data_IF_840370311668
#
_entry.id   IF_840370311668
#
_cell.length_a   1.000
_cell.length_b   1.000
_cell.length_c   1.000
_cell.angle_alpha   90.00
_cell.angle_beta   90.00
_cell.angle_gamma   90.00
#
_symmetry.space_group_name_H-M   'P 1'
#
loop_
_entity.id
_entity.type
_entity.pdbx_description
1 polymer ?
#
# COMPACT_ATOMS: atom_id res chain seq x y z
N UNK A 1 28.98 -4.05 4.52
CA UNK A 1 27.26 -3.86 4.74
C UNK A 1 27.04 -2.25 5.38
N UNK A 2 25.69 -1.91 5.40
CA UNK A 2 25.27 -1.06 5.88
C UNK A 2 25.05 -1.69 7.86
N UNK A 3 25.46 -0.70 8.49
CA UNK A 3 25.57 -0.98 9.83
C UNK A 3 23.82 -1.07 10.14
N UNK A 4 23.32 -2.22 10.84
CA UNK A 4 21.90 -2.34 11.21
C UNK A 4 22.02 -1.43 12.51
N UNK A 5 20.96 -0.57 12.78
CA UNK A 5 21.40 0.19 13.69
C UNK A 5 19.61 -0.02 14.75
N UNK A 6 19.78 -0.09 15.47
CA UNK A 6 18.28 -0.38 15.94
C UNK A 6 17.99 0.85 17.71
N UNK A 7 16.84 1.51 17.72
CA UNK A 7 16.68 2.36 19.02
C UNK A 7 16.01 1.18 19.48
N UNK A 8 16.02 0.91 20.66
CA UNK A 8 15.56 0.30 22.20
C UNK A 8 14.71 1.26 22.81
N UNK A 9 13.25 1.32 22.89
CA UNK A 9 12.58 2.08 24.22
C UNK A 9 12.15 1.12 24.78
N UNK A 10 12.58 1.11 26.41
CA UNK A 10 11.77 0.39 27.39
C UNK A 10 12.65 0.91 28.94
N UNK A 11 11.74 1.01 30.13
CA UNK A 11 11.87 1.66 30.93
C UNK A 11 13.03 0.42 31.79
N UNK A 12 12.81 -0.56 31.49
CA UNK A 12 13.57 -1.60 32.37
C UNK A 12 14.68 -1.88 32.02
N UNK A 13 15.56 -1.20 32.79
CA UNK A 13 17.15 -0.82 32.59
C UNK A 13 18.62 -1.90 32.30
N UNK A 14 17.72 -3.04 33.23
CA UNK A 14 18.51 -4.16 33.16
C UNK A 14 18.44 -5.07 31.85
N UNK A 15 16.63 -5.09 31.41
CA UNK A 15 16.58 -5.84 30.17
C UNK A 15 16.74 -5.37 28.64
N UNK A 16 16.75 -4.00 28.94
CA UNK A 16 17.42 -3.20 27.66
C UNK A 16 19.16 -3.65 27.63
N UNK A 17 20.14 -3.47 28.73
CA UNK A 17 21.26 -3.62 28.84
C UNK A 17 21.77 -5.02 28.55
N UNK A 18 20.91 -5.92 28.75
CA UNK A 18 20.81 -7.21 28.04
C UNK A 18 20.18 -7.65 26.62
N UNK A 19 19.81 -6.72 26.37
CA UNK A 19 19.49 -6.93 24.28
C UNK A 19 20.33 -6.08 23.93
N UNK A 20 21.08 -4.81 24.64
CA UNK A 20 22.24 -3.94 23.73
C UNK A 20 23.46 -5.11 23.66
N UNK A 21 23.85 -5.98 24.67
CA UNK A 21 24.77 -6.77 24.75
C UNK A 21 24.72 -8.23 23.50
N UNK A 22 23.45 -8.77 23.34
CA UNK A 22 23.78 -9.90 22.43
C UNK A 22 23.41 -9.10 21.15
N UNK A 23 22.22 -8.19 21.06
CA UNK A 23 22.32 -7.47 19.65
C UNK A 23 23.87 -6.58 19.09
N UNK A 24 24.39 -6.62 19.95
CA UNK A 24 25.60 -5.95 19.48
C UNK A 24 26.65 -6.70 18.88
N UNK A 25 26.90 -7.92 20.40
CA UNK A 25 27.59 -9.23 19.44
C UNK A 25 27.01 -10.04 18.34
N UNK A 26 26.18 -9.27 17.98
CA UNK A 26 25.77 -9.95 16.01
C UNK A 26 26.11 -8.69 15.32
N UNK A 27 26.77 -7.94 16.00
CA UNK A 27 27.08 -6.55 15.00
C UNK A 27 26.25 -5.63 14.78
N UNK A 28 25.01 -5.74 15.61
CA UNK A 28 23.65 -4.84 15.25
C UNK A 28 23.85 -3.15 16.39
N UNK A 29 24.39 -2.57 15.92
CA UNK A 29 24.40 -0.63 16.42
C UNK A 29 23.35 -0.78 17.16
N UNK A 30 23.15 -0.53 18.56
CA UNK A 30 22.01 -0.13 19.69
C UNK A 30 22.20 0.97 20.27
N UNK A 31 20.73 1.79 20.30
CA UNK A 31 20.99 2.81 21.05
C UNK A 31 19.57 2.59 21.90
N UNK A 32 19.78 3.63 23.14
CA UNK A 32 19.00 2.93 24.04
C UNK A 32 18.04 4.06 25.01
N UNK A 33 16.67 4.19 25.00
CA UNK A 33 16.05 5.10 25.90
C UNK A 33 15.47 4.77 27.02
N UNK A 34 15.36 5.10 28.05
CA UNK A 34 14.62 3.94 28.85
C UNK A 34 13.62 5.36 29.99
N UNK A 35 13.33 6.96 29.45
CA UNK A 35 12.58 7.63 29.65
C UNK A 35 12.26 8.18 28.66
N UNK A 36 10.98 9.38 28.56
CA UNK A 36 10.90 10.28 28.18
C UNK A 36 11.52 11.64 28.68
N UNK A 37 12.54 11.77 27.87
CA UNK A 37 13.61 13.15 27.98
C UNK A 37 15.04 12.66 27.91
N UNK A 38 15.33 11.34 27.41
CA UNK A 38 16.37 11.20 27.30
C UNK A 38 16.91 11.14 25.93
N UNK A 39 16.26 12.04 24.92
CA UNK A 39 16.36 12.03 23.63
C UNK A 39 17.35 12.15 22.97
N UNK A 40 18.36 13.45 23.82
CA UNK A 40 19.10 14.08 22.96
C UNK A 40 20.18 13.52 21.86
N UNK A 41 20.27 12.05 22.47
CA UNK A 41 21.54 11.54 21.92
C UNK A 41 20.52 9.88 20.68
N UNK A 42 19.32 9.57 20.61
CA UNK A 42 18.96 8.91 19.94
C UNK A 42 18.59 9.71 18.22
N UNK A 43 18.33 10.72 18.49
CA UNK A 43 18.21 11.59 17.14
C UNK A 43 19.64 11.65 16.16
N UNK A 44 20.65 12.01 16.76
CA UNK A 44 22.16 11.52 15.99
C UNK A 44 22.39 10.22 15.56
N UNK A 45 21.13 9.36 16.21
CA UNK A 45 22.34 7.58 16.24
C UNK A 45 20.87 6.98 14.75
N UNK A 46 20.45 8.11 14.42
CA UNK A 46 19.43 7.51 12.63
C UNK A 46 19.18 5.70 12.30
N UNK A 47 18.34 5.33 13.43
CA UNK A 47 17.94 3.92 13.36
C UNK A 47 17.33 3.30 12.14
N UNK A 48 17.67 2.74 12.15
CA UNK A 48 16.76 1.68 10.66
C UNK A 48 15.56 0.79 11.04
N UNK A 49 15.28 0.40 12.40
CA UNK A 49 14.45 -0.12 13.47
C UNK A 49 14.29 0.13 14.52
N UNK A 50 13.04 0.49 15.28
CA UNK A 50 12.82 0.77 16.35
C UNK A 50 12.06 -0.39 17.18
N UNK A 51 12.34 -0.84 18.23
CA UNK A 51 11.80 -1.95 19.02
C UNK A 51 11.16 -1.24 20.50
N UNK A 52 10.03 -1.19 20.54
CA UNK A 52 9.59 -0.19 21.77
C UNK A 52 8.64 -0.90 22.74
N UNK A 53 8.55 -0.81 23.86
CA UNK A 53 8.11 -1.14 25.04
C UNK A 53 6.45 -0.84 24.62
N UNK A 54 5.55 -1.45 24.56
CA UNK A 54 3.91 -0.44 24.58
C UNK A 54 3.63 -0.23 25.54
N UNK A 55 3.98 -0.05 26.59
CA UNK A 55 3.46 0.55 27.78
C UNK A 55 4.47 1.97 27.82
N UNK A 56 5.53 1.85 27.47
CA UNK A 56 6.16 3.55 27.23
C UNK A 56 5.57 4.16 25.67
N UNK A 57 4.62 3.94 25.13
CA UNK A 57 4.17 4.59 23.79
C UNK A 57 3.47 6.13 24.28
N UNK A 58 3.32 6.21 25.57
CA UNK A 58 2.75 7.40 25.93
C UNK A 58 2.57 8.73 24.67
N UNK A 59 2.18 10.18 24.95
CA UNK A 59 1.76 10.72 23.79
C UNK A 59 3.64 11.81 24.02
N UNK A 60 4.21 11.44 25.05
CA UNK A 60 5.07 12.23 25.34
C UNK A 60 6.44 11.85 24.18
N UNK A 61 6.63 10.45 24.32
CA UNK A 61 6.97 9.09 23.80
C UNK A 61 6.72 9.66 22.18
N UNK A 62 5.72 9.61 21.58
CA UNK A 62 4.88 10.13 20.79
C UNK A 62 5.42 11.31 19.31
N UNK A 63 5.72 12.16 20.67
CA UNK A 63 6.34 13.41 20.24
C UNK A 63 7.68 13.26 20.12
N UNK A 64 8.57 12.62 20.63
CA UNK A 64 9.93 12.07 20.19
C UNK A 64 9.93 11.23 18.59
N UNK A 65 9.09 10.55 18.59
CA UNK A 65 9.25 9.41 17.20
C UNK A 65 8.99 10.29 16.43
N UNK A 66 7.93 11.34 16.63
CA UNK A 66 7.69 12.44 15.88
C UNK A 66 9.27 13.17 15.16
N UNK A 67 10.06 13.17 15.98
CA UNK A 67 11.98 13.98 15.65
C UNK A 67 12.38 12.92 13.91
N UNK A 68 11.89 11.42 14.78
CA UNK A 68 12.47 10.98 13.15
C UNK A 68 11.70 10.81 12.17
N UNK A 69 10.60 11.85 12.34
CA UNK A 69 9.69 11.47 11.16
C UNK A 69 10.18 13.23 10.45
N UNK A 70 11.08 13.70 10.91
CA UNK A 70 11.66 15.51 9.61
C UNK A 70 12.51 14.37 8.63
N UNK A 71 12.78 13.37 8.97
CA UNK A 71 13.59 12.78 7.65
C UNK A 71 12.50 11.91 6.73
N UNK A 72 10.77 12.00 7.05
CA UNK A 72 9.68 11.83 6.28
C UNK A 72 9.67 10.14 5.85
N UNK A 73 10.49 9.50 6.87
CA UNK A 73 10.41 8.19 7.01
C UNK A 73 10.04 7.37 7.88
N UNK A 74 9.08 6.41 7.24
CA UNK A 74 8.33 5.66 8.23
C UNK A 74 9.48 4.31 8.68
N UNK A 75 9.86 4.85 10.11
CA UNK A 75 10.79 3.52 10.63
C UNK A 75 9.88 2.28 10.36
N UNK A 76 10.44 1.09 10.19
CA UNK A 76 9.46 -0.03 11.04
C UNK A 76 9.91 0.04 12.69
N UNK A 77 8.54 -0.23 13.28
CA UNK A 77 8.84 -0.74 14.49
C UNK A 77 7.78 -2.26 15.23
N UNK A 78 8.87 -2.90 15.73
CA UNK A 78 8.50 -4.08 16.82
C UNK A 78 8.33 -3.48 18.12
N UNK A 79 7.02 -3.98 18.63
CA UNK A 79 6.42 -3.66 19.40
C UNK A 79 6.80 -4.73 20.58
N UNK A 80 6.96 -4.43 21.47
CA UNK A 80 7.10 -5.61 23.06
C UNK A 80 5.98 -4.91 23.82
N UNK A 81 5.29 -6.40 24.13
CA UNK A 81 4.25 -6.74 25.25
C UNK A 81 4.17 -7.11 25.93
N UNK A 82 4.20 -6.77 27.77
CA UNK A 82 3.56 -7.60 29.01
C UNK A 82 2.89 -8.96 28.65
N UNK A 83 3.04 -9.68 29.57
CA UNK A 83 2.30 -10.96 29.63
C UNK A 83 0.67 -10.79 30.27
N UNK A 84 0.29 -9.90 30.53
CA UNK A 84 -0.62 -9.23 31.15
C UNK A 84 -1.75 -9.30 30.39
N UNK A 85 -2.67 -9.83 30.28
CA UNK A 85 -4.17 -10.46 29.68
C UNK A 85 -5.24 -9.72 30.06
N UNK A 86 -4.72 -9.20 31.16
CA UNK A 86 -5.99 -8.31 32.06
C UNK A 86 -5.62 -7.05 31.86
N UNK A 87 -4.38 -6.38 31.67
CA UNK A 87 -4.46 -4.91 31.63
C UNK A 87 -4.85 -4.62 30.60
N UNK A 88 -5.52 -5.28 29.12
CA UNK A 88 -5.01 -5.09 27.73
C UNK A 88 -6.34 -4.32 27.52
N UNK A 89 -7.16 -4.53 28.37
CA UNK A 89 -8.68 -4.23 27.51
C UNK A 89 -9.00 -2.56 28.25
N UNK A 90 -8.86 -1.52 27.70
CA UNK A 90 -8.99 -0.46 27.59
C UNK A 90 -7.89 0.29 27.06
N UNK A 91 -6.37 0.08 26.93
CA UNK A 91 -5.63 1.33 26.34
C UNK A 91 -5.41 1.01 24.69
N UNK A 92 -6.49 1.59 24.05
CA UNK A 92 -5.78 1.58 22.42
C UNK A 92 -3.91 1.92 22.47
N UNK A 93 -3.36 1.16 22.17
CA UNK A 93 -2.13 2.13 21.42
C UNK A 93 -2.84 2.88 20.58
N UNK A 94 -2.28 4.53 21.07
CA UNK A 94 -2.80 5.26 19.61
C UNK A 94 -2.10 4.96 18.29
N UNK A 95 -2.82 4.31 17.08
CA UNK A 95 -2.11 3.85 16.40
C UNK A 95 -1.80 4.71 15.32
N UNK A 96 -1.82 5.85 15.77
CA UNK A 96 -1.32 7.44 15.34
C UNK A 96 -0.38 7.51 15.83
N UNK A 97 0.33 7.09 16.76
CA UNK A 97 1.61 7.88 17.63
C UNK A 97 2.64 7.68 16.93
N UNK A 98 3.43 8.65 15.70
CA UNK A 98 4.51 8.59 15.09
C UNK A 98 4.33 7.70 13.56
N UNK A 99 4.75 8.68 12.80
CA UNK A 99 4.92 8.13 11.49
C UNK A 99 5.38 6.45 11.32
N UNK A 100 6.26 5.89 12.42
CA UNK A 100 6.39 3.99 12.11
C UNK A 100 5.17 3.36 12.41
N UNK A 101 5.88 2.33 11.21
CA UNK A 101 4.68 1.28 10.98
C UNK A 101 5.20 0.38 11.97
N UNK A 102 4.14 0.06 13.01
CA UNK A 102 3.91 -1.52 13.35
C UNK A 102 3.74 -2.29 12.83
N UNK A 103 5.32 -3.66 12.58
CA UNK A 103 5.48 -4.52 11.58
C UNK A 103 5.66 -5.95 12.45
N UNK A 104 5.87 -5.75 13.62
CA UNK A 104 5.39 -6.55 14.65
C UNK A 104 5.53 -6.59 15.91
N UNK A 105 4.82 -7.47 16.42
CA UNK A 105 4.63 -7.39 18.25
C UNK A 105 4.95 -8.86 18.60
N UNK A 106 5.71 -8.78 19.73
CA UNK A 106 6.51 -9.63 20.49
C UNK A 106 6.36 -9.69 21.69
N UNK A 107 5.53 -10.59 22.84
CA UNK A 107 5.26 -10.94 23.84
C UNK A 107 6.40 -11.25 24.70
N UNK A 108 6.72 -10.32 25.97
CA UNK A 108 7.77 -10.45 26.66
C UNK A 108 7.48 -11.93 27.34
N UNK A 109 7.97 -12.90 28.23
CA UNK A 109 9.38 -12.73 27.71
C UNK A 109 9.43 -13.77 26.33
N UNK A 110 10.33 -13.15 25.82
CA UNK A 110 11.20 -13.67 24.92
C UNK A 110 12.71 -14.33 24.35
N UNK A 111 13.04 -14.87 23.18
CA UNK A 111 14.12 -15.66 22.92
C UNK A 111 14.76 -14.33 22.14
N UNK A 112 15.80 -13.89 22.65
CA UNK A 112 16.85 -12.65 21.97
C UNK A 112 17.25 -13.21 20.50
N UNK A 113 16.82 -14.38 19.80
CA UNK A 113 17.30 -14.69 18.52
C UNK A 113 15.80 -14.25 17.72
N UNK A 114 15.24 -14.12 18.18
CA UNK A 114 13.54 -14.28 17.67
C UNK A 114 13.53 -12.74 17.32
N UNK A 115 13.89 -11.98 18.14
CA UNK A 115 13.78 -10.44 18.22
C UNK A 115 15.13 -9.99 16.98
N UNK A 116 15.93 -10.84 17.17
CA UNK A 116 16.90 -10.39 16.14
C UNK A 116 16.92 -10.89 14.45
N UNK A 117 16.19 -12.05 14.44
CA UNK A 117 15.69 -12.36 13.23
C UNK A 117 14.91 -11.09 12.98
N UNK A 118 14.18 -10.66 13.64
CA UNK A 118 12.98 -9.82 13.27
C UNK A 118 13.63 -8.30 13.02
N UNK A 119 14.49 -8.05 13.59
CA UNK A 119 15.39 -6.48 13.55
C UNK A 119 16.40 -6.48 11.97
N UNK A 120 17.04 -7.87 11.91
CA UNK A 120 17.48 -8.26 10.56
C UNK A 120 16.63 -7.59 8.94
N UNK A 121 15.46 -8.97 9.38
CA UNK A 121 14.22 -8.53 7.83
C UNK A 121 14.00 -6.95 7.92
N UNK A 122 14.10 -6.66 9.13
CA UNK A 122 13.10 -4.86 8.57
C UNK A 122 14.79 -3.70 8.54
N UNK A 123 15.26 -4.23 9.05
CA UNK A 123 16.53 -3.36 9.06
C UNK A 123 17.15 -3.48 7.29
N UNK A 124 16.96 -4.30 6.82
CA UNK A 124 17.65 -4.62 5.33
C UNK A 124 16.55 -4.08 4.59
N UNK A 125 15.19 -4.04 5.17
CA UNK A 125 14.10 -3.62 4.30
C UNK A 125 14.09 -2.25 4.49
N UNK A 126 14.60 -1.90 5.38
CA UNK A 126 14.07 0.17 5.23
C UNK A 126 15.63 0.44 4.93
N UNK A 127 16.71 -0.17 4.68
CA UNK A 127 17.69 0.46 4.06
C UNK A 127 17.64 0.20 2.82
N UNK A 128 16.83 -1.05 1.88
CA UNK A 128 16.65 -1.06 0.48
C UNK A 128 14.97 0.34 0.29
N UNK A 129 14.81 0.42 1.21
CA UNK A 129 13.77 1.57 0.53
C UNK A 129 14.16 3.42 0.97
N UNK A 130 15.37 3.47 1.48
CA UNK A 130 16.25 4.38 2.02
C UNK A 130 17.04 4.76 0.07
N UNK A 131 17.55 3.16 0.10
CA UNK A 131 18.29 3.49 -0.96
C UNK A 131 17.35 3.76 -2.28
N UNK A 132 16.23 2.99 -1.98
CA UNK A 132 15.04 3.47 -3.82
C UNK A 132 14.90 4.86 -3.34
N UNK A 133 14.31 5.53 -2.55
CA UNK A 133 13.80 6.95 -2.40
C UNK A 133 15.32 7.98 -2.60
N UNK A 134 16.61 7.44 -2.31
CA UNK A 134 17.61 8.40 -2.86
C UNK A 134 17.84 8.26 -4.78
N UNK A 135 17.75 6.90 -4.79
CA UNK A 135 17.56 6.92 -6.30
C UNK A 135 16.58 7.76 -7.04
N UNK A 136 15.63 7.64 -6.63
CA UNK A 136 14.66 8.23 -7.18
C UNK A 136 14.64 9.84 -7.23
N UNK A 137 14.95 10.27 -5.68
CA UNK A 137 15.46 11.73 -5.51
C UNK A 137 16.45 12.19 -6.52
N UNK A 138 17.30 11.45 -6.96
CA UNK A 138 18.37 11.96 -7.98
C UNK A 138 17.60 12.03 -9.15
N UNK A 139 17.20 11.22 -9.48
CA UNK A 139 16.37 10.99 -11.04
C UNK A 139 14.60 12.06 -11.07
N UNK A 140 14.80 12.58 -9.84
CA UNK A 140 14.32 14.21 -10.10
C UNK A 140 14.82 15.67 -10.05
N UNK A 141 15.83 15.37 -9.40
CA UNK A 141 16.86 16.00 -9.58
C UNK A 141 17.74 16.71 -10.75
N UNK A 142 17.73 15.38 -11.44
CA UNK A 142 18.04 15.51 -12.97
C UNK A 142 17.02 15.53 -14.07
N UNK A 143 15.67 15.97 -13.66
CA UNK A 143 14.76 15.80 -14.40
C UNK A 143 14.32 14.68 -14.97
N UNK A 144 14.63 13.62 -14.68
CA UNK A 144 14.58 12.18 -15.57
C UNK A 144 13.87 11.14 -14.74
N UNK A 145 13.07 11.70 -13.70
CA UNK A 145 12.09 10.91 -13.10
C UNK A 145 10.72 10.45 -14.14
N UNK A 146 10.46 11.24 -14.77
CA UNK A 146 9.16 10.89 -16.01
C UNK A 146 9.46 10.39 -16.87
N UNK A 147 10.39 10.56 -17.47
CA UNK A 147 11.75 9.83 -19.01
C UNK A 147 10.92 8.15 -18.35
N UNK A 148 11.63 7.99 -16.81
CA UNK A 148 12.08 7.04 -16.30
C UNK A 148 10.74 6.05 -16.04
N UNK A 149 9.73 6.39 -15.59
CA UNK A 149 8.27 5.92 -15.10
C UNK A 149 7.94 5.31 -16.50
N UNK A 150 7.50 4.04 -16.02
CA UNK A 150 6.88 3.40 -16.89
C UNK A 150 5.55 2.73 -16.94
N UNK A 151 4.86 1.64 -17.37
CA UNK A 151 3.81 1.40 -16.61
C UNK A 151 3.98 -0.45 -17.30
N UNK A 152 3.90 -1.48 -16.06
CA UNK A 152 3.30 -2.24 -16.57
C UNK A 152 2.20 -2.70 -16.24
N UNK A 153 0.93 -3.96 -16.24
CA UNK A 153 -0.06 -4.05 -16.57
C UNK A 153 -0.51 -5.79 -16.48
N UNK A 154 -1.39 -5.58 -15.62
CA UNK A 154 -1.28 -6.98 -14.55
C UNK A 154 -2.87 -7.23 -15.35
N UNK A 155 -3.34 -8.53 -15.74
CA UNK A 155 -4.84 -8.85 -15.93
C UNK A 155 -5.68 -9.28 -14.82
N UNK A 156 -7.31 -8.90 -15.06
CA UNK A 156 -7.73 -9.15 -13.88
C UNK A 156 -8.13 -10.29 -14.84
N UNK A 157 -9.33 -11.39 -13.92
CA UNK A 157 -10.15 -12.50 -14.70
C UNK A 157 -11.35 -12.63 -13.70
N UNK A 158 -11.99 -12.98 -14.97
CA UNK A 158 -13.61 -13.56 -14.98
C UNK A 158 -13.02 -14.88 -13.41
N UNK A 159 -13.99 -14.97 -12.58
CA UNK A 159 -13.83 -16.39 -11.58
C UNK A 159 -15.01 -17.47 -12.32
N UNK A 160 -15.83 -16.93 -12.95
CA UNK A 160 -16.88 -18.14 -13.93
C UNK A 160 -16.20 -18.28 -14.91
N UNK A 161 -15.45 -18.06 -15.65
CA UNK A 161 -15.45 -18.20 -17.17
C UNK A 161 -13.14 -18.27 -17.37
N UNK A 162 -12.75 -17.56 -16.40
CA UNK A 162 -11.37 -17.09 -16.69
C UNK A 162 -11.03 -16.54 -17.78
N UNK A 163 -11.77 -15.61 -18.61
CA UNK A 163 -11.64 -14.87 -19.49
C UNK A 163 -10.96 -13.57 -18.37
N UNK A 164 -9.82 -12.85 -19.80
CA UNK A 164 -9.31 -11.19 -19.07
C UNK A 164 -10.79 -10.62 -19.09
N UNK A 165 -10.59 -9.85 -18.06
CA UNK A 165 -12.31 -8.62 -18.26
C UNK A 165 -11.25 -7.40 -17.91
N UNK A 166 -9.78 -7.08 -17.66
CA UNK A 166 -9.50 -5.86 -17.60
C UNK A 166 -7.84 -5.96 -16.98
N UNK A 167 -7.60 -5.13 -17.07
CA UNK A 167 -6.02 -5.07 -16.89
C UNK A 167 -6.08 -3.55 -15.53
N UNK A 168 -4.66 -4.17 -14.90
CA UNK A 168 -5.04 -3.02 -14.22
C UNK A 168 -3.25 -2.09 -13.83
N UNK A 169 -3.10 -0.89 -13.97
CA UNK A 169 -1.76 -0.17 -14.67
C UNK A 169 -0.84 -0.25 -13.35
N UNK A 170 0.56 -0.60 -13.06
CA UNK A 170 0.73 -0.92 -12.17
C UNK A 170 2.48 -0.09 -12.39
N UNK A 171 2.48 1.13 -11.34
CA UNK A 171 3.37 1.80 -12.39
C UNK A 171 5.40 1.02 -11.88
N UNK A 172 6.31 1.46 -12.41
CA UNK A 172 7.55 1.21 -12.40
C UNK A 172 8.80 2.40 -13.17
N UNK A 173 9.56 1.95 -12.75
CA UNK A 173 11.02 2.75 -13.22
C UNK A 173 11.80 1.79 -13.80
N UNK A 174 12.44 2.48 -15.17
CA UNK A 174 13.61 1.94 -16.24
C UNK A 174 14.91 1.49 -15.24
N UNK A 175 14.63 0.67 -14.37
CA UNK A 175 15.79 0.23 -13.44
C UNK A 175 15.83 -1.28 -13.37
N UNK A 176 16.58 -2.06 -12.85
CA UNK A 176 16.97 -3.44 -12.58
C UNK A 176 16.82 -3.36 -10.93
N UNK A 177 16.46 -2.35 -10.72
CA UNK A 177 15.91 -2.40 -9.08
C UNK A 177 14.44 -2.66 -8.77
N UNK A 178 14.17 -3.87 -8.10
CA UNK A 178 12.61 -3.80 -7.67
C UNK A 178 12.23 -2.55 -6.78
N UNK A 179 11.82 -1.43 -7.35
CA UNK A 179 11.47 -0.11 -6.58
C UNK A 179 10.30 -0.33 -6.66
N UNK A 180 9.11 -0.25 -5.19
CA UNK A 180 7.61 -0.44 -5.25
C UNK A 180 7.04 1.15 -5.56
N UNK A 181 5.60 1.12 -6.59
CA UNK A 181 5.04 2.34 -6.85
C UNK A 181 4.89 2.98 -5.24
N UNK A 182 4.53 2.39 -4.46
CA UNK A 182 4.74 3.17 -3.18
C UNK A 182 5.54 4.46 -2.83
N UNK A 183 7.03 3.56 -3.16
CA UNK A 183 8.08 4.09 -2.80
C UNK A 183 8.37 5.35 -4.07
N UNK A 184 8.09 5.10 -5.09
CA UNK A 184 8.11 6.13 -6.17
C UNK A 184 7.17 7.11 -5.70
N UNK A 185 5.61 6.94 -5.70
CA UNK A 185 4.93 8.44 -5.47
C UNK A 185 5.38 8.47 -4.17
N UNK A 186 5.73 8.70 -2.82
CA UNK A 186 5.92 8.75 -2.27
C UNK A 186 7.05 9.43 -2.06
N UNK A 187 8.43 9.74 -2.69
CA UNK A 187 9.14 10.47 -2.73
C UNK A 187 8.67 11.48 -3.89
N UNK A 188 8.02 11.58 -5.25
CA UNK A 188 7.10 12.47 -5.57
C UNK A 188 6.36 13.06 -5.04
N UNK A 189 5.89 12.94 -4.13
CA UNK A 189 4.59 13.92 -3.64
C UNK A 189 5.89 14.66 -2.86
N UNK A 190 6.72 14.24 -2.17
CA UNK A 190 7.79 14.75 -1.36
C UNK A 190 8.26 15.96 -2.07
N UNK A 191 8.53 15.51 -3.06
CA UNK A 191 9.31 16.45 -4.21
C UNK A 191 7.99 17.26 -4.96
N UNK A 192 7.01 17.58 -4.79
CA UNK A 192 5.87 17.71 -5.63
C UNK A 192 5.52 18.04 -6.88
N UNK A 193 5.76 16.94 -7.15
CA UNK A 193 5.53 15.84 -8.88
C UNK A 193 4.40 14.57 -8.88
N UNK A 194 4.09 15.13 -7.48
CA UNK A 194 2.83 13.27 -7.73
C UNK A 194 1.76 13.81 -8.52
N UNK A 195 1.52 14.83 -8.84
CA UNK A 195 0.28 15.53 -10.28
C UNK A 195 1.40 14.97 -11.47
N UNK A 196 1.83 15.56 -11.89
CA UNK A 196 2.86 15.02 -12.79
C UNK A 196 3.16 13.99 -13.45
N UNK A 197 3.50 12.67 -12.22
CA UNK A 197 3.51 11.41 -12.18
C UNK A 197 3.18 10.83 -12.27
N UNK A 198 1.45 11.15 -11.66
CA UNK A 198 0.11 10.20 -12.18
C UNK A 198 -0.29 10.56 -13.55
N UNK A 199 -0.39 12.21 -13.83
CA UNK A 199 -0.74 12.43 -15.64
C UNK A 199 0.32 11.47 -16.49
N UNK A 200 1.36 11.32 -16.19
CA UNK A 200 2.45 10.68 -16.80
C UNK A 200 1.95 8.85 -16.78
N UNK A 201 1.14 8.51 -16.03
CA UNK A 201 0.96 6.79 -16.11
C UNK A 201 -0.53 7.10 -16.52
N UNK A 202 -1.49 8.08 -16.70
CA UNK A 202 -2.93 7.75 -17.53
C UNK A 202 -2.56 8.79 -18.67
N UNK A 203 -2.06 8.95 -19.09
CA UNK A 203 -1.37 9.27 -20.68
C UNK A 203 -0.63 7.79 -21.25
N UNK A 204 -0.31 6.83 -20.63
CA UNK A 204 0.06 5.13 -20.82
C UNK A 204 -0.96 4.70 -21.03
N UNK A 205 -1.85 4.51 -19.85
CA UNK A 205 -3.21 3.87 -19.62
C UNK A 205 -4.06 4.83 -20.66
N UNK A 206 -4.20 5.50 -21.02
CA UNK A 206 -4.96 5.74 -22.35
C UNK A 206 -4.34 5.05 -23.78
N UNK A 207 -3.02 5.36 -23.40
CA UNK A 207 -2.30 4.77 -25.01
C UNK A 207 -2.89 3.30 -25.56
N UNK A 208 -2.58 2.77 -23.78
CA UNK A 208 -2.84 0.98 -24.27
C UNK A 208 -4.43 1.04 -24.66
N UNK A 209 -5.21 1.40 -23.33
CA UNK A 209 -6.44 1.19 -23.87
C UNK A 209 -7.17 1.58 -25.31
N UNK A 210 -6.61 2.34 -25.93
CA UNK A 210 -6.85 2.60 -27.06
C UNK A 210 -6.63 1.55 -28.12
N UNK A 211 -5.30 1.38 -27.83
CA UNK A 211 -4.53 0.23 -28.79
C UNK A 211 -5.19 -1.20 -28.44
N UNK A 212 -5.90 -1.55 -27.45
CA UNK A 212 -6.98 -2.22 -27.28
C UNK A 212 -7.65 -2.57 -28.04
N UNK A 213 -9.09 -0.87 -28.15
CA UNK A 213 -9.88 -1.36 -28.69
C UNK A 213 -9.69 -1.30 -30.26
N UNK A 214 -8.44 -0.59 -31.08
CA UNK A 214 -7.99 -0.86 -32.32
C UNK A 214 -7.94 -2.38 -32.47
N UNK A 215 -7.59 -3.43 -31.47
CA UNK A 215 -7.77 -4.70 -31.64
C UNK A 215 -8.59 -5.38 -31.56
N UNK A 216 -10.14 -4.65 -31.40
CA UNK A 216 -11.32 -5.09 -31.05
C UNK A 216 -11.50 -5.78 -29.26
N UNK A 217 -10.40 -5.51 -28.60
CA UNK A 217 -10.59 -5.98 -27.38
C UNK A 217 -11.38 -4.57 -26.50
N UNK A 218 -12.28 -5.03 -26.10
CA UNK A 218 -13.19 -4.04 -25.26
C UNK A 218 -12.91 -4.29 -23.34
N UNK A 219 -11.57 -4.59 -23.27
CA UNK A 219 -11.56 -4.46 -21.29
C UNK A 219 -10.84 -3.13 -20.97
N UNK A 220 -11.55 -2.87 -20.07
CA UNK A 220 -11.10 -1.72 -19.47
C UNK A 220 -9.71 -2.19 -18.94
N UNK A 221 -8.83 -0.73 -18.63
CA UNK A 221 -7.51 -0.72 -17.91
C UNK A 221 -7.57 0.32 -16.75
N UNK A 222 -7.63 -0.36 -15.59
CA UNK A 222 -7.43 0.97 -14.27
C UNK A 222 -6.25 1.31 -14.27
N UNK A 223 -6.10 2.63 -13.73
CA UNK A 223 -4.65 3.12 -12.59
C UNK A 223 -5.24 3.80 -11.40
N UNK A 224 -4.33 3.76 -10.63
CA UNK A 224 -4.48 3.97 -9.05
C UNK A 224 -4.19 5.48 -8.98
N UNK A 225 -5.07 6.00 -7.96
CA UNK A 225 -5.20 7.52 -8.03
C UNK A 225 -5.29 7.97 -6.32
N UNK A 226 -4.51 8.52 -5.93
CA UNK A 226 -4.66 8.94 -4.71
C UNK A 226 -6.02 9.85 -4.20
N UNK A 227 -6.77 9.57 -3.42
CA UNK A 227 -8.08 10.55 -3.44
C UNK A 227 -7.27 12.33 -2.99
N UNK A 228 -6.85 12.48 -2.50
CA UNK A 228 -5.76 13.82 -2.05
C UNK A 228 -5.32 14.30 -3.40
N UNK A 229 -4.71 13.53 -4.73
CA UNK A 229 -5.47 14.60 -5.46
C UNK A 229 -6.50 15.37 -6.10
N UNK A 230 -7.43 14.59 -6.00
CA UNK A 230 -8.60 15.06 -6.59
C UNK A 230 -9.40 16.01 -6.08
N UNK A 231 -8.72 16.30 -4.56
CA UNK A 231 -8.38 17.82 -4.27
C UNK A 231 -7.82 18.97 -4.50
N UNK A 232 -7.05 18.48 -5.29
CA UNK A 232 -5.72 19.13 -5.55
C UNK A 232 -6.75 20.22 -7.20
N UNK A 233 -6.00 21.62 -6.78
CA UNK A 233 -6.55 22.71 -7.82
C UNK A 233 -5.65 21.89 -9.27
N UNK A 234 -7.13 22.23 -10.38
CA UNK A 234 -5.98 21.87 -11.32
C UNK A 234 -6.08 20.09 -11.77
N UNK A 235 -5.63 19.70 -10.93
CA UNK A 235 -5.46 18.22 -11.64
C UNK A 235 -6.49 17.29 -11.97
N UNK A 236 -8.03 17.74 -11.78
CA UNK A 236 -9.39 17.19 -12.40
C UNK A 236 -9.25 17.40 -13.71
N UNK A 237 -8.91 18.95 -14.22
CA UNK A 237 -8.65 19.82 -15.65
C UNK A 237 -7.92 18.86 -16.35
N UNK A 238 -6.68 18.91 -15.76
CA UNK A 238 -5.91 18.14 -16.45
C UNK A 238 -6.19 16.54 -16.62
N UNK A 239 -6.82 16.01 -15.53
CA UNK A 239 -7.28 14.20 -15.55
C UNK A 239 -8.00 14.20 -17.09
N UNK A 240 -9.04 15.35 -16.87
CA UNK A 240 -10.46 15.20 -18.28
C UNK A 240 -9.62 15.58 -19.12
N UNK A 241 -8.77 16.22 -19.61
CA UNK A 241 -8.02 16.66 -20.49
C UNK A 241 -7.15 15.42 -21.41
N UNK A 242 -6.74 15.04 -20.40
CA UNK A 242 -5.86 13.13 -21.12
C UNK A 242 -7.24 12.23 -21.39
N UNK A 243 -8.21 11.68 -20.13
CA UNK A 243 -9.05 10.97 -20.71
C UNK A 243 -9.70 11.49 -21.96
N UNK A 244 -9.96 12.82 -22.61
CA UNK A 244 -10.65 13.30 -23.55
C UNK A 244 -9.75 12.57 -24.80
N UNK A 245 -8.52 12.27 -24.56
CA UNK A 245 -8.05 11.59 -25.91
C UNK A 245 -7.97 10.04 -26.30
N UNK A 246 -8.97 9.66 -25.04
CA UNK A 246 -9.23 8.09 -25.13
C UNK A 246 -10.63 8.02 -26.36
N UNK A 247 -11.00 7.13 -27.37
CA UNK A 247 -11.94 7.18 -27.96
C UNK A 247 -13.00 6.68 -27.82
N UNK A 248 -13.04 6.25 -26.71
CA UNK A 248 -13.99 5.91 -26.23
C UNK A 248 -14.21 5.21 -24.99
N UNK A 249 -14.11 7.00 -23.85
CA UNK A 249 -13.94 6.44 -22.54
C UNK A 249 -14.74 5.79 -21.68
N UNK A 250 -15.79 5.57 -22.03
CA UNK A 250 -17.00 4.68 -21.26
C UNK A 250 -16.48 3.60 -21.50
N UNK A 251 -16.58 2.63 -20.00
CA UNK A 251 -15.91 1.47 -19.83
C UNK A 251 -14.57 0.92 -20.58
N UNK A 252 -13.77 2.40 -20.77
CA UNK A 252 -12.12 2.34 -20.91
C UNK A 252 -10.79 1.89 -20.16
N UNK A 253 -11.49 3.20 -19.12
CA UNK A 253 -10.76 3.59 -18.26
C UNK A 253 -11.44 3.52 -16.95
N UNK A 254 -10.87 2.84 -15.48
CA UNK A 254 -10.99 2.88 -14.51
C UNK A 254 -10.46 3.24 -13.98
N UNK A 255 -10.64 4.36 -12.60
CA UNK A 255 -9.85 5.02 -11.00
C UNK A 255 -10.03 4.28 -10.22
N UNK A 256 -8.60 3.78 -9.94
CA UNK A 256 -8.71 3.29 -8.26
C UNK A 256 -8.36 3.91 -7.82
N UNK A 257 -8.91 4.02 -6.25
CA UNK A 257 -9.08 4.76 -5.50
C UNK A 257 -8.89 3.87 -4.06
N UNK A 258 -7.35 4.66 -3.59
CA UNK A 258 -7.18 3.92 -1.83
C UNK A 258 -8.24 4.38 -0.83
N UNK A 259 -8.65 3.55 -0.14
CA UNK A 259 -9.01 4.00 1.43
C UNK A 259 -8.26 4.69 2.05
N UNK A 260 -7.52 5.89 1.80
CA UNK A 260 -6.58 6.45 2.63
C UNK A 260 -7.29 7.42 3.74
N UNK A 261 -7.81 7.14 4.91
CA UNK A 261 -7.81 7.86 5.90
C UNK A 261 -7.74 9.18 6.10
N UNK A 262 -6.70 9.64 5.24
CA UNK A 262 -6.27 11.41 5.04
C UNK A 262 -7.29 12.18 4.23
N UNK A 263 -8.14 11.70 3.97
CA UNK A 263 -9.05 12.80 3.00
C UNK A 263 -10.04 13.61 4.13
N UNK A 264 -9.33 14.83 4.49
CA UNK A 264 -10.06 15.85 5.08
C UNK A 264 -11.86 15.57 5.14
N UNK A 265 -11.95 15.82 3.73
CA UNK A 265 -13.75 15.71 3.11
C UNK A 265 -13.89 14.57 2.19
N UNK A 266 -14.22 13.37 2.56
CA UNK A 266 -14.59 12.19 1.94
C UNK A 266 -15.71 13.19 0.90
N UNK A 267 -16.81 14.13 0.83
CA UNK A 267 -17.87 14.31 0.51
C UNK A 267 -17.63 15.17 -1.09
N UNK A 268 -16.24 15.50 -0.63
CA UNK A 268 -15.67 16.53 -2.52
C UNK A 268 -14.94 15.40 -2.62
N UNK A 269 -14.59 14.03 -2.61
CA UNK A 269 -14.23 13.42 -3.23
C UNK A 269 -15.16 12.42 -3.82
N UNK A 270 -16.46 12.28 -2.92
CA UNK A 270 -17.35 11.89 -3.61
C UNK A 270 -18.16 12.54 -4.78
N UNK A 271 -18.65 13.62 -4.58
CA UNK A 271 -18.82 14.86 -5.61
C UNK A 271 -18.02 14.86 -6.77
N UNK A 272 -16.56 14.30 -6.59
CA UNK A 272 -15.97 14.39 -8.14
C UNK A 272 -16.22 13.28 -9.17
N UNK A 273 -16.06 12.19 -7.71
CA UNK A 273 -16.66 10.66 -8.38
C UNK A 273 -17.38 11.02 -9.33
N UNK A 274 -18.88 11.35 -8.70
CA UNK A 274 -19.63 11.33 -9.85
C UNK A 274 -19.79 12.21 -10.49
N UNK A 275 -19.06 13.80 -10.85
CA UNK A 275 -18.68 14.53 -11.48
C UNK A 275 -18.18 13.32 -12.72
N UNK A 276 -16.83 12.74 -12.39
CA UNK A 276 -16.16 11.75 -13.14
C UNK A 276 -17.10 10.52 -14.22
N UNK A 277 -17.58 9.82 -12.95
CA UNK A 277 -18.69 9.43 -14.13
C UNK A 277 -20.02 9.09 -14.86
N UNK A 278 -20.56 10.71 -14.36
CA UNK A 278 -21.31 11.63 -15.47
C UNK A 278 -20.39 11.10 -17.42
N UNK A 279 -19.13 11.16 -17.00
CA UNK A 279 -18.16 11.80 -18.14
C UNK A 279 -17.88 10.35 -18.97
N UNK A 280 -18.25 9.18 -17.84
CA UNK A 280 -17.79 7.57 -18.25
C UNK A 280 -16.71 6.75 -17.64
N UNK A 281 -16.18 7.86 -16.54
CA UNK A 281 -14.53 7.18 -16.23
C UNK A 281 -15.45 6.10 -15.09
N UNK A 282 -15.75 5.01 -14.87
CA UNK A 282 -15.74 4.12 -13.60
C UNK A 282 -14.83 3.92 -12.32
N UNK A 283 -15.18 4.22 -11.57
CA UNK A 283 -14.47 4.37 -9.87
C UNK A 283 -14.47 3.61 -9.33
N UNK A 284 -13.33 2.68 -9.00
CA UNK A 284 -12.83 1.28 -8.01
C UNK A 284 -12.42 1.54 -6.87
N UNK A 285 -12.66 1.41 -5.89
CA UNK A 285 -12.15 1.24 -4.39
C UNK A 285 -11.41 0.13 -4.27
N UNK A 286 -9.88 0.66 -3.96
CA UNK A 286 -9.24 -0.23 -3.79
C UNK A 286 -8.68 -0.33 -2.19
N UNK A 287 -7.75 -1.47 -1.98
CA UNK A 287 -7.40 -1.86 -0.75
C UNK A 287 -8.38 -1.98 0.71
N UNK A 288 -9.53 -2.20 -0.26
CA UNK A 288 -10.14 -2.77 0.90
C UNK A 288 -9.85 -4.22 2.26
N UNK A 289 -9.89 -3.49 2.97
CA UNK A 289 -9.52 -4.92 4.66
C UNK A 289 -8.42 -4.64 4.89
N UNK A 290 -7.43 -3.21 5.03
CA UNK A 290 -6.39 -3.32 5.11
C UNK A 290 -6.66 -1.98 6.63
N UNK A 291 -7.83 -2.87 7.69
CA UNK A 291 -7.85 -2.24 9.00
C UNK A 291 -8.45 -0.77 9.12
N UNK A 292 -8.67 -0.05 8.49
CA UNK A 292 -9.46 0.86 7.91
C UNK A 292 -10.36 1.01 7.52
N UNK A 293 -11.26 0.33 6.73
CA UNK A 293 -12.50 0.55 6.17
C UNK A 293 -13.68 0.39 6.88
N UNK A 294 -14.11 1.54 6.52
CA UNK A 294 -15.49 1.97 7.15
C UNK A 294 -16.19 1.74 5.84
N UNK A 295 -17.22 1.00 5.43
CA UNK A 295 -18.18 0.82 4.77
C UNK A 295 -19.22 2.07 4.45
N UNK A 296 -19.72 2.78 5.54
CA UNK A 296 -20.63 4.23 5.54
C UNK A 296 -19.97 5.02 4.52
N UNK A 297 -18.18 5.19 5.19
CA UNK A 297 -17.89 6.29 3.99
C UNK A 297 -17.56 5.75 2.64
N UNK A 298 -17.47 4.34 2.36
CA UNK A 298 -17.44 3.67 1.05
C UNK A 298 -18.41 4.26 0.23
N UNK A 299 -19.94 3.89 0.87
CA UNK A 299 -21.31 3.92 0.44
C UNK A 299 -21.46 5.40 -0.17
N UNK A 300 -20.87 6.69 0.40
CA UNK A 300 -20.69 8.10 -0.27
C UNK A 300 -19.64 8.34 -2.03
N UNK A 301 -19.23 7.35 -2.16
CA UNK A 301 -18.66 7.39 -3.35
C UNK A 301 -19.08 6.77 -4.72
N UNK A 302 -19.63 7.14 -5.12
CA UNK A 302 -20.05 5.75 -6.63
C UNK A 302 -19.18 5.20 -7.19
N UNK A 303 -18.92 3.63 -6.84
CA UNK A 303 -17.88 3.04 -7.41
C UNK A 303 -18.40 2.09 -8.45
N UNK A 304 -18.19 1.34 -9.20
CA UNK A 304 -18.28 0.17 -10.09
C UNK A 304 -17.61 -1.03 -9.95
N UNK A 305 -16.52 -0.68 -9.15
CA UNK A 305 -15.57 -2.11 -8.90
C UNK A 305 -15.03 -1.68 -7.25
N UNK A 306 -14.92 -2.60 -6.17
CA UNK A 306 -14.33 -3.03 -5.08
C UNK A 306 -13.60 -3.95 -5.16
N UNK A 307 -12.18 -3.43 -4.80
CA UNK A 307 -11.04 -4.78 -4.43
C UNK A 307 -10.66 -5.00 -3.32
N UNK A 308 -10.92 -6.56 -3.72
CA UNK A 308 -10.53 -7.04 -2.04
C UNK A 308 -8.71 -7.50 -1.43
N UNK A 309 -8.20 -6.72 -0.87
CA UNK A 309 -6.83 -6.90 -0.36
C UNK A 309 -6.70 -8.00 -0.20
N UNK A 310 -5.45 -8.79 -0.80
CA UNK A 310 -4.95 -10.02 -0.53
C UNK A 310 -5.01 -10.76 1.24
N UNK A 311 -4.79 -9.06 2.14
CA UNK A 311 -4.51 -9.76 3.58
C UNK A 311 -5.39 -10.19 4.03
N UNK A 312 -6.65 -9.85 3.71
CA UNK A 312 -8.00 -9.84 4.45
C UNK A 312 -8.64 -11.01 3.76
N UNK A 313 -8.34 -11.16 2.20
CA UNK A 313 -8.47 -12.47 1.59
C UNK A 313 -7.66 -13.87 2.36
N UNK A 314 -6.53 -13.94 2.24
CA UNK A 314 -5.87 -14.55 3.16
C UNK A 314 -6.11 -15.03 4.40
N UNK A 315 -6.08 -14.46 4.95
CA UNK A 315 -6.82 -14.66 6.38
C UNK A 315 -8.21 -15.19 5.92
N UNK A 316 -9.20 -14.65 5.33
CA UNK A 316 -10.09 -16.25 5.13
C UNK A 316 -9.81 -17.33 4.56
N UNK A 317 -8.77 -17.58 3.76
CA UNK A 317 -8.16 -18.94 3.27
C UNK A 317 -7.83 -19.58 4.44
N UNK A 318 -6.95 -18.97 5.52
CA UNK A 318 -6.52 -19.84 6.79
C UNK A 318 -8.11 -19.37 7.73
N UNK A 319 -9.04 -19.44 7.59
CA UNK A 319 -10.07 -19.51 8.56
C UNK A 319 -10.44 -18.29 9.85
N UNK A 320 -9.02 -17.58 9.93
CA UNK A 320 -9.34 -16.16 10.61
C UNK A 320 -10.27 -15.46 10.25
N UNK A 321 -10.86 -14.98 9.30
CA UNK A 321 -12.28 -14.12 9.16
C UNK A 321 -13.10 -15.37 8.31
N UNK A 322 -14.87 -15.31 9.39
CA UNK A 322 -15.07 -16.07 8.51
C UNK A 322 -16.04 -15.84 7.38
N UNK A 323 -16.29 -16.51 6.37
CA UNK A 323 -16.83 -16.07 5.22
C UNK A 323 -18.43 -15.30 4.91
N UNK A 324 -19.00 -15.74 6.05
CA UNK A 324 -20.24 -14.52 6.18
C UNK A 324 -20.15 -12.78 6.26
N UNK A 325 -18.64 -12.64 6.67
CA UNK A 325 -17.86 -11.32 6.86
C UNK A 325 -17.20 -10.50 5.35
N UNK A 326 -16.76 -10.96 4.62
CA UNK A 326 -16.60 -11.01 3.06
C UNK A 326 -17.55 -11.59 1.85
N UNK A 327 -18.56 -11.96 2.67
CA UNK A 327 -20.07 -12.36 1.73
C UNK A 327 -20.77 -11.32 1.56
N UNK A 328 -21.05 -10.62 2.92
CA UNK A 328 -21.98 -9.07 3.35
C UNK A 328 -21.19 -8.45 2.78
N UNK A 329 -20.17 -7.91 2.58
CA UNK A 329 -19.38 -7.15 1.69
C UNK A 329 -19.48 -7.40 -0.13
N UNK A 330 -19.33 -8.43 -0.66
CA UNK A 330 -19.50 -8.70 -1.52
C UNK A 330 -21.08 -8.70 -2.30
N UNK A 331 -22.21 -8.83 -1.41
CA UNK A 331 -23.65 -8.92 -1.23
C UNK A 331 -23.93 -7.19 -1.20
N UNK A 332 -23.24 -6.32 -0.98
CA UNK A 332 -23.42 -5.08 -0.59
C UNK A 332 -23.05 -4.73 -1.80
N UNK A 333 -21.62 -5.16 -2.63
CA UNK A 333 -21.40 -4.20 -3.65
C UNK A 333 -22.37 -5.05 -4.83
N UNK A 334 -22.93 -5.62 -5.00
CA UNK A 334 -24.07 -6.39 -6.03
C UNK A 334 -25.08 -5.95 -5.71
N UNK A 335 -25.78 -5.49 -4.78
CA UNK A 335 -26.63 -4.45 -4.50
C UNK A 335 -26.67 -3.10 -4.65
N UNK A 336 -25.53 -2.68 -4.69
CA UNK A 336 -25.24 -1.68 -5.34
C UNK A 336 -24.88 -1.78 -7.35
N UNK A 337 -24.91 -2.83 -8.39
CA UNK A 337 -24.28 -3.07 -9.52
C UNK A 337 -22.80 -2.86 -9.74
N UNK A 338 -22.14 -2.75 -8.31
CA UNK A 338 -20.40 -3.15 -8.57
C UNK A 338 -20.17 -4.56 -8.55
N UNK A 339 -19.20 -4.27 -9.35
CA UNK A 339 -18.34 -5.75 -8.90
C UNK A 339 -16.85 -5.88 -7.90
N UNK A 340 -16.78 -6.99 -7.43
CA UNK A 340 -16.13 -6.96 -6.37
C UNK A 340 -14.60 -8.24 -6.98
N UNK A 341 -13.12 -7.83 -6.81
CA UNK A 341 -12.27 -8.07 -7.11
C UNK A 341 -11.37 -8.34 -6.06
N UNK A 342 -11.14 -9.88 -5.94
CA UNK A 342 -10.18 -10.31 -4.80
C UNK A 342 -8.98 -10.66 -5.54
N UNK A 343 -7.60 -10.17 -4.57
CA UNK A 343 -6.72 -9.79 -5.36
C UNK A 343 -5.82 -10.69 -4.26
N UNK A 344 -4.50 -10.96 -4.60
CA UNK A 344 -3.36 -12.09 -4.19
C UNK A 344 -4.21 -13.62 -4.49
N UNK A 345 -4.68 -13.90 -5.75
CA UNK A 345 -4.99 -15.32 -5.88
C UNK A 345 -3.79 -15.73 -6.80
N UNK A 346 -3.28 -16.24 -5.74
CA UNK A 346 -1.32 -17.29 -6.37
C UNK A 346 -1.44 -18.95 -6.58
N UNK A 347 -2.57 -19.44 -5.50
CA UNK A 347 -2.86 -20.93 -6.02
C UNK A 347 -3.92 -21.42 -6.63
N UNK A 348 -4.15 -22.67 -6.85
CA UNK A 348 -5.85 -23.24 -7.19
C UNK A 348 -6.57 -23.23 -6.02
N UNK A 349 -5.74 -23.52 -4.93
CA UNK A 349 -6.98 -23.33 -3.58
C UNK A 349 -7.72 -21.92 -3.39
N UNK A 350 -6.79 -20.92 -3.44
CA UNK A 350 -6.65 -19.42 -3.48
C UNK A 350 -8.24 -19.37 -4.45
N UNK A 351 -8.11 -19.65 -5.89
CA UNK A 351 -8.98 -19.34 -6.96
C UNK A 351 -10.33 -20.12 -6.76
N UNK A 352 -10.82 -21.40 -5.72
CA UNK A 352 -11.76 -22.43 -5.04
C UNK A 352 -12.35 -21.30 -4.08
N UNK A 353 -11.63 -20.75 -3.10
CA UNK A 353 -11.82 -19.35 -2.59
C UNK A 353 -12.55 -18.80 -2.65
N UNK A 354 -11.78 -17.97 -3.68
CA UNK A 354 -12.06 -16.96 -4.43
C UNK A 354 -13.88 -17.05 -5.09
N UNK A 355 -13.93 -18.16 -5.62
CA UNK A 355 -15.38 -18.38 -6.39
C UNK A 355 -15.76 -19.32 -5.18
N UNK A 356 -15.96 -19.51 -4.05
CA UNK A 356 -16.76 -19.84 -2.88
C UNK A 356 -17.19 -18.47 -2.39
N UNK A 357 -17.06 -17.43 -2.06
CA UNK A 357 -17.16 -16.29 -1.46
C UNK A 357 -18.05 -15.59 -2.53
N UNK A 358 -18.40 -15.89 -3.92
CA UNK A 358 -19.28 -15.20 -4.77
C UNK A 358 -18.37 -13.83 -5.18
N UNK A 359 -17.10 -14.46 -5.37
CA UNK A 359 -16.61 -13.01 -6.00
C UNK A 359 -16.52 -12.95 -7.65
N UNK A 360 -16.59 -11.61 -8.19
CA UNK A 360 -16.81 -11.64 -9.85
C UNK A 360 -15.65 -11.96 -10.45
N UNK A 361 -14.58 -11.28 -9.83
CA UNK A 361 -13.06 -11.14 -10.53
C UNK A 361 -12.06 -11.72 -9.99
N UNK A 362 -11.11 -11.74 -10.31
CA UNK A 362 -9.53 -11.90 -9.29
C UNK A 362 -8.35 -11.74 -10.29
N UNK A 363 -7.37 -11.17 -9.19
CA UNK A 363 -5.90 -10.98 -9.75
C UNK A 363 -5.00 -11.92 -9.15
N UNK A 364 -4.02 -11.54 -9.13
CA UNK A 364 -2.71 -12.44 -8.58
C UNK A 364 -1.94 -13.20 -9.80
N UNK A 365 -0.80 -13.39 -8.84
CA UNK A 365 0.35 -14.78 -9.61
C UNK A 365 -0.11 -15.92 -10.44
N UNK A 366 -1.21 -16.63 -9.90
CA UNK A 366 -1.74 -17.31 -10.09
C UNK A 366 -2.13 -17.16 -12.05
N UNK A 367 -1.97 -16.31 -12.52
CA UNK A 367 -2.68 -16.17 -13.93
C UNK A 367 -0.98 -15.17 -14.82
N UNK A 368 -0.15 -14.46 -13.38
CA UNK A 368 1.04 -13.88 -14.02
C UNK A 368 1.36 -13.02 -13.29
N UNK A 369 2.39 -12.34 -13.52
CA UNK A 369 2.90 -11.34 -12.51
C UNK A 369 2.39 -9.67 -13.71
N UNK A 370 2.78 -8.78 -13.16
CA UNK A 370 2.55 -7.44 -14.31
C UNK A 370 3.56 -7.30 -15.03
N UNK A 371 3.11 -7.48 -16.54
CA UNK A 371 4.18 -7.02 -17.62
C UNK A 371 4.18 -5.90 -18.88
N UNK A 372 5.23 -5.76 -19.29
CA UNK A 372 4.99 -4.77 -19.98
C UNK A 372 3.95 -4.70 -20.91
N UNK A 373 3.21 -3.56 -22.09
CA UNK A 373 2.21 -3.80 -22.82
C UNK A 373 2.71 -4.23 -23.85
N UNK A 374 3.62 -4.17 -24.39
CA UNK A 374 4.07 -4.83 -25.46
C UNK A 374 3.66 -6.89 -25.34
N UNK A 375 3.52 -7.54 -24.31
CA UNK A 375 3.39 -9.10 -23.94
C UNK A 375 2.23 -9.18 -23.72
N UNK A 376 1.34 -8.05 -23.70
CA UNK A 376 -0.27 -8.19 -23.41
C UNK A 376 -1.02 -8.83 -24.65
N UNK A 377 -0.66 -8.56 -25.93
CA UNK A 377 -1.15 -8.63 -27.12
C UNK A 377 -1.16 -10.33 -27.14
N UNK A 378 -0.09 -11.04 -26.91
CA UNK A 378 -0.12 -12.59 -26.90
C UNK A 378 -0.94 -13.34 -25.94
N UNK A 379 -1.44 -12.61 -25.05
CA UNK A 379 -3.12 -13.08 -24.75
C UNK A 379 -4.07 -13.37 -25.35
N UNK A 380 -4.36 -12.49 -26.03
CA UNK A 380 -5.77 -12.51 -27.01
C UNK A 380 -5.15 -13.20 -28.45
N UNK A 381 -4.04 -13.26 -29.08
CA UNK A 381 -4.07 -13.86 -30.12
C UNK A 381 -3.23 -15.55 -30.07
N UNK A 382 -2.80 -15.92 -28.79
CA UNK A 382 -2.28 -17.14 -28.76
C UNK A 382 -1.06 -17.52 -29.64
N UNK A 383 -0.05 -16.65 -29.54
CA UNK A 383 1.02 -16.93 -30.32
C UNK A 383 2.28 -17.15 -29.01
#
# INVERSE_FOLDING_TARGET
MPKKRVLVIDEESAFTRFLQDDLEQREISVACVYSPGDENGATAFAPNVIVANKEMLSSSTTGFLRTFDRSKRKLPMVLMTGTDTKRQQGREVPARAANSQIVATIPKPFEPNVLAELIERYAEASQKVILDSEYIEALIASDRLLDNLVVEFQSKHSLTNGNVVGYEALSRLKTRRAISPATIFSAATEMSLEIQATLNVIDQVVKLANSLRECRINVPVSFNCSAILLTQGGFVDALFARLQKSRNLSGAVIMEITEENRVANIKVVAEICHMLSRYGLAVSIDDYGTGHSNLDRIAEIPFAELKMDKEIFWAFCNDRVPITVLGSIIDFCHMRGAKTVVEGIETPFHLEKARLLGADQGQGFYWGRAVPPQYLVKDWYGF
#
